data_IF_362014671755
#
_entry.id   IF_362014671755
#
_cell.length_a   1.000
_cell.length_b   1.000
_cell.length_c   1.000
_cell.angle_alpha   90.00
_cell.angle_beta   90.00
_cell.angle_gamma   90.00
#
_symmetry.space_group_name_H-M   'P 1'
#
loop_
_entity.id
_entity.type
_entity.pdbx_description
1 polymer ?
#
# COMPACT_ATOMS: atom_id res chain seq x y z
N UNK A 1 12.25 -12.01 -1.73
CA UNK A 1 12.85 -11.80 -2.99
C UNK A 1 13.99 -11.39 -3.26
N UNK A 2 15.30 -11.68 -3.88
CA UNK A 2 16.85 -10.93 -3.01
C UNK A 2 16.55 -9.43 -4.03
N UNK A 3 16.82 -8.34 -3.16
CA UNK A 3 16.64 -6.88 -3.70
C UNK A 3 17.96 -6.73 -4.65
N UNK A 4 17.79 -6.46 -5.48
CA UNK A 4 18.49 -5.89 -6.85
C UNK A 4 18.95 -4.31 -6.35
N UNK A 5 19.84 -4.30 -5.33
CA UNK A 5 20.77 -3.16 -5.46
C UNK A 5 21.12 -3.01 -6.44
N UNK A 6 20.33 -1.99 -7.39
CA UNK A 6 20.85 -1.33 -8.58
C UNK A 6 21.41 -0.14 -8.62
N UNK A 7 21.71 0.20 -7.17
CA UNK A 7 22.13 1.32 -6.50
C UNK A 7 23.43 1.86 -7.44
N UNK A 8 24.76 1.20 -7.09
CA UNK A 8 26.07 1.08 -7.36
C UNK A 8 26.09 0.90 -9.09
N UNK A 9 24.96 0.61 -9.89
CA UNK A 9 25.57 0.57 -10.92
C UNK A 9 24.92 1.80 -11.73
N UNK A 10 23.85 2.38 -11.27
CA UNK A 10 22.95 3.85 -11.55
C UNK A 10 24.19 4.65 -11.70
N UNK A 11 25.07 5.27 -10.87
CA UNK A 11 26.44 5.81 -10.58
C UNK A 11 27.13 5.88 -10.91
N UNK A 12 27.35 4.72 -11.98
CA UNK A 12 28.62 4.43 -12.92
C UNK A 12 28.94 5.24 -13.73
N UNK A 13 29.77 5.88 -14.69
CA UNK A 13 29.89 6.30 -15.58
C UNK A 13 29.63 5.59 -17.17
N UNK A 14 30.26 3.98 -16.56
CA UNK A 14 30.47 3.18 -17.65
C UNK A 14 28.48 2.36 -17.96
N UNK A 15 27.63 2.40 -16.61
CA UNK A 15 26.61 2.06 -16.32
C UNK A 15 25.76 3.10 -17.46
N UNK A 16 25.60 4.63 -17.21
CA UNK A 16 25.40 5.50 -17.87
C UNK A 16 25.67 5.43 -19.19
N UNK A 17 27.02 5.36 -18.96
CA UNK A 17 27.41 5.47 -21.06
C UNK A 17 26.50 4.02 -22.10
N UNK A 18 26.14 2.91 -21.16
CA UNK A 18 25.51 1.73 -21.49
C UNK A 18 24.45 1.95 -21.96
N UNK A 19 23.93 2.52 -21.26
CA UNK A 19 22.63 3.09 -20.80
C UNK A 19 22.01 4.20 -21.91
N UNK A 20 22.83 5.17 -22.43
CA UNK A 20 22.90 5.70 -23.10
C UNK A 20 22.95 5.45 -24.78
N UNK A 21 23.99 4.26 -24.74
CA UNK A 21 24.49 3.25 -26.12
C UNK A 21 23.15 2.35 -26.26
N UNK A 22 22.48 1.59 -25.04
CA UNK A 22 21.88 0.74 -25.40
C UNK A 22 20.19 0.95 -25.42
N UNK A 23 20.17 2.32 -24.59
CA UNK A 23 18.20 2.45 -24.32
C UNK A 23 18.02 3.57 -25.69
N UNK A 24 19.47 4.13 -25.91
CA UNK A 24 18.95 4.83 -26.83
C UNK A 24 18.80 4.82 -28.47
N UNK A 25 19.19 3.53 -28.87
CA UNK A 25 19.77 3.16 -29.99
C UNK A 25 18.08 2.04 -30.26
N UNK A 26 18.13 1.16 -29.17
CA UNK A 26 17.11 0.14 -29.28
C UNK A 26 15.81 1.05 -29.21
N UNK A 27 15.59 2.10 -28.53
CA UNK A 27 14.40 2.79 -28.35
C UNK A 27 13.84 3.48 -29.75
N UNK A 28 14.77 3.95 -30.58
CA UNK A 28 14.53 4.77 -31.71
C UNK A 28 14.70 3.63 -32.72
N UNK A 29 14.87 2.48 -32.72
CA UNK A 29 15.19 1.32 -33.64
C UNK A 29 13.74 0.75 -33.49
N UNK A 30 12.82 0.80 -32.27
CA UNK A 30 11.62 0.23 -31.92
C UNK A 30 10.78 1.28 -32.55
N UNK A 31 11.02 2.23 -32.29
CA UNK A 31 10.01 3.28 -32.78
C UNK A 31 9.72 3.31 -34.57
N UNK A 32 11.00 2.61 -35.18
CA UNK A 32 10.52 2.87 -36.43
C UNK A 32 10.35 1.58 -36.91
N UNK A 33 10.01 0.37 -35.72
CA UNK A 33 9.10 -0.75 -37.01
C UNK A 33 8.21 -0.36 -37.65
N UNK A 34 7.66 -1.13 -38.52
CA UNK A 34 6.61 -0.87 -39.30
C UNK A 34 5.37 -2.03 -38.66
N UNK A 35 4.07 -0.60 -38.51
CA UNK A 35 3.03 -1.53 -37.69
C UNK A 35 2.81 -0.78 -36.44
N UNK A 36 4.02 -0.39 -36.35
CA UNK A 36 3.93 0.27 -34.90
C UNK A 36 3.94 1.87 -34.37
N UNK A 37 3.16 2.28 -33.84
CA UNK A 37 3.34 3.60 -33.59
C UNK A 37 3.08 3.93 -32.03
N UNK A 38 4.40 4.50 -31.40
CA UNK A 38 4.70 5.29 -30.11
C UNK A 38 4.27 5.71 -30.44
N UNK A 39 2.45 5.98 -28.99
CA UNK A 39 1.96 6.69 -28.40
C UNK A 39 2.52 7.63 -27.28
N UNK A 40 3.53 6.97 -26.22
CA UNK A 40 3.89 7.49 -25.02
C UNK A 40 5.37 6.95 -24.34
N UNK A 41 5.49 7.48 -23.82
CA UNK A 41 6.76 6.71 -22.71
C UNK A 41 6.58 6.58 -21.00
N UNK A 42 7.13 5.96 -20.59
CA UNK A 42 7.26 6.08 -19.25
C UNK A 42 8.25 5.50 -18.52
N UNK A 43 8.42 5.70 -16.91
CA UNK A 43 8.99 5.41 -16.13
C UNK A 43 8.18 4.57 -15.35
N UNK A 44 8.59 4.81 -13.93
CA UNK A 44 8.15 4.32 -12.47
C UNK A 44 9.39 4.58 -12.03
N UNK A 45 9.07 5.62 -10.39
CA UNK A 45 9.71 5.96 -9.49
C UNK A 45 9.82 4.76 -8.80
N UNK A 46 10.83 4.37 -8.26
CA UNK A 46 11.51 3.47 -7.45
C UNK A 46 10.91 3.90 -5.75
N UNK A 47 10.88 4.69 -5.21
CA UNK A 47 11.16 5.75 -4.33
C UNK A 47 10.98 6.79 -3.86
N UNK A 48 10.07 7.40 -4.52
CA UNK A 48 9.03 8.66 -4.54
C UNK A 48 8.19 9.02 -3.42
N UNK A 49 8.16 8.10 -2.78
CA UNK A 49 7.62 8.11 -1.31
C UNK A 49 8.16 8.41 -0.43
N UNK A 50 9.67 7.36 -0.20
CA UNK A 50 10.51 7.57 0.73
C UNK A 50 10.60 9.22 1.34
N UNK A 51 10.75 9.39 2.45
CA UNK A 51 11.02 11.26 2.77
C UNK A 51 12.45 11.31 2.94
N UNK A 52 13.29 10.28 3.16
CA UNK A 52 14.57 10.66 3.18
C UNK A 52 15.77 10.83 2.07
N UNK A 53 16.44 11.79 2.23
CA UNK A 53 17.38 12.88 1.39
C UNK A 53 18.33 11.79 -0.16
N UNK A 54 18.43 10.55 0.41
CA UNK A 54 18.79 9.45 -0.57
C UNK A 54 17.60 8.86 -1.50
N UNK A 55 16.50 8.34 -1.12
CA UNK A 55 15.49 8.54 -2.32
C UNK A 55 15.33 9.73 -2.76
N UNK A 56 15.41 10.88 -2.46
CA UNK A 56 14.99 12.04 -2.85
C UNK A 56 15.94 12.60 -4.33
N UNK A 57 17.65 11.88 -3.76
CA UNK A 57 18.43 12.33 -4.78
C UNK A 57 18.21 10.79 -5.86
N UNK A 58 17.96 9.60 -5.37
CA UNK A 58 17.53 8.78 -6.38
C UNK A 58 16.56 9.23 -7.73
N UNK A 59 15.58 9.29 -6.84
CA UNK A 59 14.02 10.03 -7.56
C UNK A 59 14.51 11.10 -8.27
N UNK A 60 15.61 12.10 -7.81
CA UNK A 60 16.13 12.95 -9.33
C UNK A 60 16.92 12.11 -10.52
N UNK A 61 17.64 11.94 -10.01
CA UNK A 61 18.33 10.94 -10.98
C UNK A 61 17.72 10.16 -11.91
N UNK A 62 16.69 9.47 -11.62
CA UNK A 62 15.69 8.99 -12.35
C UNK A 62 14.89 9.87 -13.03
N UNK A 63 14.56 10.69 -12.59
CA UNK A 63 13.87 11.50 -13.21
C UNK A 63 15.06 12.28 -14.45
N UNK A 64 15.88 12.55 -14.52
CA UNK A 64 16.66 13.51 -15.30
C UNK A 64 17.60 12.38 -16.87
N UNK A 65 17.11 10.67 -15.49
CA UNK A 65 17.44 9.68 -16.69
C UNK A 65 16.67 9.93 -18.08
N UNK A 66 15.38 9.79 -17.28
CA UNK A 66 13.98 9.77 -18.18
C UNK A 66 13.88 10.95 -18.63
N UNK A 67 13.91 12.19 -18.69
CA UNK A 67 13.95 13.69 -19.73
C UNK A 67 15.50 13.10 -20.73
N UNK A 68 16.68 12.66 -19.84
CA UNK A 68 17.53 12.63 -21.00
C UNK A 68 17.03 11.60 -22.68
N UNK A 69 16.52 10.63 -21.88
CA UNK A 69 16.52 8.99 -22.90
C UNK A 69 15.38 9.73 -23.40
N UNK A 70 14.05 10.53 -23.18
CA UNK A 70 13.23 11.22 -24.23
C UNK A 70 14.01 12.28 -25.20
N UNK A 71 14.57 12.66 -24.47
CA UNK A 71 15.47 13.82 -25.94
C UNK A 71 15.87 12.60 -26.90
N UNK A 72 17.09 11.88 -26.25
CA UNK A 72 17.73 11.05 -27.19
C UNK A 72 16.69 10.12 -28.05
N UNK A 73 16.12 9.66 -27.95
CA UNK A 73 14.81 9.25 -28.65
C UNK A 73 14.25 10.61 -29.56
N UNK A 74 14.24 11.12 -29.08
CA UNK A 74 14.01 12.39 -30.24
C UNK A 74 14.38 13.11 -31.30
N UNK A 75 15.73 12.55 -30.87
CA UNK A 75 16.77 13.46 -31.43
C UNK A 75 17.36 12.51 -32.75
N UNK A 76 17.72 11.09 -32.60
CA UNK A 76 17.64 9.93 -32.96
C UNK A 76 16.36 9.22 -34.10
N UNK A 77 15.51 9.10 -33.24
CA UNK A 77 14.66 8.66 -33.73
C UNK A 77 13.53 9.30 -34.62
N UNK A 78 13.83 10.52 -34.26
CA UNK A 78 12.52 11.74 -35.07
C UNK A 78 11.13 11.75 -34.52
N UNK A 79 10.53 11.00 -33.44
CA UNK A 79 9.91 10.65 -32.31
C UNK A 79 9.52 11.47 -31.37
N UNK A 80 8.35 11.92 -31.68
CA UNK A 80 7.97 13.08 -30.15
C UNK A 80 6.62 11.98 -30.10
N UNK A 81 6.57 11.85 -28.38
CA UNK A 81 5.39 10.86 -27.61
C UNK A 81 4.67 12.06 -27.18
N UNK A 82 3.62 11.99 -27.43
CA UNK A 82 2.67 12.67 -27.21
C UNK A 82 2.06 12.65 -25.49
N UNK A 83 2.17 11.34 -25.18
CA UNK A 83 1.97 10.95 -23.79
C UNK A 83 3.76 10.80 -23.14
N UNK A 84 3.97 11.73 -22.28
CA UNK A 84 4.76 11.12 -21.28
C UNK A 84 4.85 10.87 -19.66
N UNK A 85 4.98 9.84 -18.85
CA UNK A 85 4.53 9.98 -17.49
C UNK A 85 5.40 9.37 -16.86
N UNK A 86 5.90 9.35 -15.51
CA UNK A 86 6.37 9.06 -14.45
C UNK A 86 6.09 9.11 -13.19
N UNK A 87 4.46 10.30 -12.44
CA UNK A 87 4.54 10.01 -11.49
C UNK A 87 3.57 9.10 -11.11
N UNK A 88 3.73 8.29 -9.86
CA UNK A 88 3.17 7.52 -9.14
C UNK A 88 1.97 7.79 -8.07
N UNK A 89 1.87 7.11 -6.98
CA UNK A 89 1.00 7.79 -6.01
C UNK A 89 1.54 8.74 -4.95
N UNK A 90 3.10 8.91 -4.94
CA UNK A 90 4.19 9.18 -4.08
C UNK A 90 4.60 10.35 -4.85
N UNK A 91 4.51 10.54 -6.27
CA UNK A 91 5.26 11.28 -6.75
C UNK A 91 4.06 12.60 -7.25
N UNK A 92 3.12 12.05 -6.89
CA UNK A 92 1.68 12.89 -7.27
C UNK A 92 1.86 13.79 -6.17
N UNK A 93 2.12 13.65 -4.68
CA UNK A 93 1.90 13.99 -3.28
C UNK A 93 3.49 15.26 -3.60
N UNK A 94 4.81 14.70 -3.37
CA UNK A 94 5.93 15.33 -2.96
C UNK A 94 6.37 15.80 -4.80
N UNK A 95 6.11 15.61 -5.68
CA UNK A 95 7.06 15.57 -6.98
C UNK A 95 6.12 16.73 -7.93
N UNK A 96 4.91 17.00 -7.59
CA UNK A 96 4.45 17.50 -8.48
C UNK A 96 4.72 19.09 -9.40
N UNK A 97 5.50 19.68 -7.94
CA UNK A 97 6.21 21.33 -8.15
C UNK A 97 7.48 20.79 -8.71
N UNK A 98 7.98 19.90 -8.85
CA UNK A 98 9.50 19.34 -9.36
C UNK A 98 8.94 18.85 -10.81
N UNK A 99 8.16 19.09 -11.43
CA UNK A 99 7.62 18.60 -12.82
C UNK A 99 7.37 17.70 -13.29
N UNK A 100 6.98 16.70 -12.31
CA UNK A 100 7.16 14.69 -12.78
C UNK A 100 5.82 14.49 -12.85
N UNK A 101 4.74 15.71 -12.87
CA UNK A 101 3.52 15.33 -13.35
C UNK A 101 3.69 15.25 -15.31
N UNK A 102 4.36 15.76 -15.88
CA UNK A 102 4.18 16.08 -17.43
C UNK A 102 2.97 16.10 -17.93
N UNK A 103 2.59 14.78 -19.09
CA UNK A 103 1.22 15.02 -19.67
C UNK A 103 0.05 13.90 -19.08
N UNK A 104 0.79 12.93 -18.04
CA UNK A 104 -0.55 11.97 -17.05
C UNK A 104 0.51 11.39 -15.93
N UNK A 105 -0.86 11.46 -14.93
CA UNK A 105 0.20 10.45 -13.60
C UNK A 105 -0.60 9.59 -13.41
N UNK A 106 -0.07 8.35 -12.54
CA UNK A 106 -0.96 7.41 -12.18
C UNK A 106 -1.04 7.26 -10.75
N UNK A 107 -1.97 7.60 -10.12
CA UNK A 107 -2.22 7.86 -8.94
C UNK A 107 -2.76 6.69 -8.42
N UNK A 108 -2.54 5.58 -8.16
CA UNK A 108 -2.77 4.54 -7.95
C UNK A 108 -3.40 3.95 -6.48
N UNK A 109 -2.59 4.06 -5.45
CA UNK A 109 -3.00 3.97 -3.85
C UNK A 109 -3.74 5.42 -4.11
N UNK A 110 -3.58 6.49 -4.27
CA UNK A 110 -4.54 7.59 -4.05
C UNK A 110 -6.16 7.52 -4.64
N UNK A 111 -6.09 6.69 -5.43
CA UNK A 111 -8.07 6.32 -6.27
C UNK A 111 -8.42 6.11 -5.29
N UNK A 112 -7.94 4.57 -4.33
CA UNK A 112 -8.00 4.11 -3.34
C UNK A 112 -8.87 4.98 -1.92
N UNK A 113 -7.83 6.07 -1.74
CA UNK A 113 -8.07 6.82 -0.63
C UNK A 113 -7.14 6.63 0.29
N UNK A 114 -5.87 5.88 -0.56
CA UNK A 114 -4.65 5.56 0.37
C UNK A 114 -3.71 6.00 0.04
N UNK A 115 -2.68 6.66 1.67
CA UNK A 115 -1.41 7.69 1.28
C UNK A 115 -0.53 6.18 0.81
N UNK A 116 0.64 6.30 0.15
CA UNK A 116 1.33 5.54 0.10
C UNK A 116 2.70 5.77 1.22
N UNK A 117 2.71 7.02 2.11
CA UNK A 117 3.31 7.00 3.08
C UNK A 117 2.72 7.84 4.17
N UNK A 118 3.63 8.77 5.61
CA UNK A 118 2.87 9.16 6.62
C UNK A 118 2.66 10.58 6.01
N UNK A 119 2.97 11.28 5.17
CA UNK A 119 2.96 12.79 4.62
C UNK A 119 1.81 12.51 3.81
N UNK A 120 0.65 13.27 3.58
CA UNK A 120 -0.50 13.74 3.17
C UNK A 120 -0.30 14.64 1.98
N UNK A 121 0.56 15.37 1.80
CA UNK A 121 0.58 16.38 1.00
C UNK A 121 0.10 17.58 0.21
N UNK A 122 -1.14 17.68 1.85
CA UNK A 122 -1.86 18.68 1.75
C UNK A 122 -3.60 17.96 0.82
N UNK A 123 -3.21 16.88 0.51
CA UNK A 123 -4.65 15.98 0.17
C UNK A 123 -5.79 15.67 1.05
N UNK A 124 -6.73 15.66 1.29
CA UNK A 124 -7.46 14.97 2.20
C UNK A 124 -8.50 14.11 1.03
N UNK A 125 -8.26 12.95 1.84
CA UNK A 125 -8.58 11.77 0.59
C UNK A 125 -9.52 11.01 1.51
N UNK A 126 -10.57 10.97 0.88
CA UNK A 126 -11.37 9.49 1.38
C UNK A 126 -11.43 7.85 1.33
N UNK A 127 -11.14 7.17 2.12
CA UNK A 127 -11.43 5.46 1.91
C UNK A 127 -12.35 5.27 1.22
N UNK A 128 -12.30 4.41 0.10
CA UNK A 128 -13.55 4.05 -1.15
C UNK A 128 -13.48 2.97 -0.49
N UNK A 129 -13.06 1.83 0.34
CA UNK A 129 -13.29 0.54 0.61
C UNK A 129 -13.47 0.35 2.17
N UNK A 130 -14.66 -0.13 2.80
CA UNK A 130 -14.46 -0.92 4.35
C UNK A 130 -14.71 -2.30 4.02
N UNK A 131 -13.71 -3.16 5.18
CA UNK A 131 -14.47 -4.30 5.48
C UNK A 131 -15.33 -4.06 6.54
N UNK A 132 -16.58 -5.10 6.95
CA UNK A 132 -17.68 -4.63 7.93
C UNK A 132 -17.71 -6.27 7.75
N UNK A 133 -18.16 -6.52 9.55
CA UNK A 133 -18.77 -8.39 9.66
C UNK A 133 -19.76 -7.99 10.63
N UNK A 134 -20.43 -8.85 11.25
CA UNK A 134 -21.59 -8.40 12.04
C UNK A 134 -21.20 -10.23 13.06
N UNK A 135 -21.70 -9.19 14.57
CA UNK A 135 -21.48 -10.52 15.88
C UNK A 135 -22.34 -11.68 15.26
N UNK A 136 -21.84 -12.65 15.45
CA UNK A 136 -22.47 -13.97 15.05
C UNK A 136 -23.13 -14.69 15.97
N UNK A 137 -21.98 -14.58 17.61
CA UNK A 137 -22.18 -15.43 18.53
C UNK A 137 -21.50 -14.69 19.88
N UNK A 138 -22.15 -14.85 20.68
CA UNK A 138 -21.92 -14.06 22.24
C UNK A 138 -21.47 -15.09 22.86
N UNK A 139 -20.11 -15.91 23.55
CA UNK A 139 -19.84 -16.62 24.41
C UNK A 139 -19.45 -16.39 25.66
N UNK A 140 -19.62 -16.85 26.89
CA UNK A 140 -19.17 -16.93 28.38
C UNK A 140 -17.61 -17.64 28.52
N UNK A 141 -16.83 -17.14 28.89
CA UNK A 141 -15.90 -17.77 29.75
C UNK A 141 -15.11 -17.43 30.88
N UNK A 142 -14.54 -18.49 31.70
CA UNK A 142 -14.25 -18.38 33.13
C UNK A 142 -12.48 -18.27 32.95
N UNK A 143 -12.10 -17.39 33.95
CA UNK A 143 -10.74 -17.01 34.52
C UNK A 143 -10.28 -18.39 34.28
N UNK A 144 -9.10 -18.56 33.01
CA UNK A 144 -7.99 -19.99 32.76
C UNK A 144 -8.52 -20.45 31.48
N UNK A 145 -9.81 -20.34 31.29
CA UNK A 145 -10.26 -21.10 29.50
C UNK A 145 -9.17 -20.10 28.72
N UNK A 146 -9.05 -21.14 27.47
CA UNK A 146 -8.01 -21.07 26.57
C UNK A 146 -8.90 -20.98 25.23
N UNK A 147 -8.90 -20.12 24.62
CA UNK A 147 -9.35 -19.74 23.02
C UNK A 147 -8.52 -19.92 21.86
N UNK A 148 -9.15 -20.71 20.74
CA UNK A 148 -8.61 -20.47 18.99
C UNK A 148 -7.95 -21.56 19.22
N UNK A 149 -6.89 -21.73 18.26
CA UNK A 149 -5.96 -22.90 17.66
C UNK A 149 -4.57 -22.52 18.32
N UNK A 150 -4.24 -24.00 19.17
CA UNK A 150 -2.88 -23.50 19.47
C UNK A 150 -2.81 -22.87 21.11
N UNK A 151 -4.24 -22.77 21.22
CA UNK A 151 -4.33 -22.32 23.17
C UNK A 151 -3.69 -21.13 23.33
N UNK A 152 -3.45 -20.18 22.33
CA UNK A 152 -2.26 -19.19 22.51
C UNK A 152 -2.79 -17.72 23.20
N UNK A 153 -4.13 -18.22 23.49
CA UNK A 153 -4.65 -17.31 24.40
C UNK A 153 -5.03 -17.88 25.61
N UNK A 154 -5.34 -17.03 26.58
CA UNK A 154 -6.19 -17.49 28.04
C UNK A 154 -6.73 -16.90 28.97
N UNK A 155 -8.22 -16.54 29.14
CA UNK A 155 -8.66 -15.58 30.23
C UNK A 155 -8.07 -15.44 31.24
N UNK A 156 -7.74 -14.22 31.77
CA UNK A 156 -7.36 -13.27 32.76
C UNK A 156 -8.12 -13.55 33.63
N UNK A 157 -9.69 -13.25 33.49
CA UNK A 157 -10.56 -12.84 34.42
C UNK A 157 -11.90 -13.84 33.66
N UNK A 158 -12.95 -13.82 34.58
CA UNK A 158 -14.21 -14.33 33.54
C UNK A 158 -14.22 -12.92 32.57
N UNK A 159 -15.00 -13.27 31.43
CA UNK A 159 -14.93 -12.49 30.06
C UNK A 159 -15.88 -12.52 28.77
N UNK A 160 -16.37 -12.00 28.26
CA UNK A 160 -17.28 -12.25 27.19
C UNK A 160 -16.74 -11.81 25.93
N UNK A 161 -16.92 -12.98 25.06
CA UNK A 161 -16.18 -12.93 23.46
C UNK A 161 -17.28 -12.81 22.70
N UNK A 162 -17.31 -11.53 21.73
CA UNK A 162 -17.92 -11.87 20.53
C UNK A 162 -16.78 -13.02 18.78
N UNK A 163 -18.03 -13.53 18.35
CA UNK A 163 -17.71 -14.28 17.32
C UNK A 163 -17.53 -13.71 16.34
N UNK A 164 -16.80 -13.55 15.59
CA UNK A 164 -16.98 -12.39 14.06
C UNK A 164 -16.77 -13.95 12.95
N UNK A 165 -17.65 -13.91 11.76
CA UNK A 165 -17.72 -14.62 10.97
C UNK A 165 -16.58 -13.81 9.81
N UNK A 166 -15.41 -13.75 10.03
CA UNK A 166 -14.58 -13.19 9.14
C UNK A 166 -13.17 -14.04 9.41
N UNK A 167 -12.48 -14.50 8.84
CA UNK A 167 -10.93 -14.96 8.82
C UNK A 167 -9.83 -14.36 7.72
N UNK A 168 -9.02 -15.50 7.54
CA UNK A 168 -8.02 -14.98 6.79
C UNK A 168 -8.40 -15.67 4.95
N UNK A 169 -9.36 -16.76 5.20
CA UNK A 169 -9.97 -16.87 3.80
C UNK A 169 -10.92 -15.52 3.02
N UNK A 170 -10.79 -14.90 3.94
CA UNK A 170 -11.88 -13.74 3.86
C UNK A 170 -10.40 -12.22 3.77
N UNK A 171 -9.31 -12.35 3.53
CA UNK A 171 -8.63 -11.14 3.37
C UNK A 171 -7.69 -10.96 5.01
N UNK A 172 -8.44 -11.52 5.82
CA UNK A 172 -7.94 -10.92 7.29
C UNK A 172 -7.06 -11.39 8.04
N UNK A 173 -5.64 -11.26 7.63
CA UNK A 173 -4.40 -11.96 7.63
C UNK A 173 -4.31 -12.10 9.15
N UNK A 174 -3.66 -13.50 8.83
CA UNK A 174 -3.27 -14.28 10.36
C UNK A 174 -2.38 -14.29 11.45
N UNK A 175 -1.01 -13.06 10.99
CA UNK A 175 -0.16 -12.34 11.29
C UNK A 175 -1.05 -11.18 12.14
N UNK A 176 -1.54 -11.01 12.16
CA UNK A 176 -2.82 -10.04 13.20
C UNK A 176 -3.42 -10.64 14.16
N UNK A 177 -2.92 -11.82 14.19
CA UNK A 177 -3.50 -12.64 15.36
C UNK A 177 -3.06 -11.91 17.01
N UNK A 178 -3.74 -11.32 17.95
CA UNK A 178 -3.78 -10.93 19.12
C UNK A 178 -3.37 -9.63 18.78
N UNK A 179 -3.18 -8.91 17.63
CA UNK A 179 -2.61 -7.49 17.40
C UNK A 179 -4.00 -6.89 17.35
N UNK A 180 -5.01 -7.18 16.70
CA UNK A 180 -5.81 -6.39 15.67
C UNK A 180 -6.66 -6.20 17.20
N UNK A 181 -6.71 -4.43 16.53
CA UNK A 181 -8.02 -4.06 17.58
C UNK A 181 -9.23 -3.83 16.37
N UNK A 182 -10.47 -3.53 16.45
CA UNK A 182 -11.53 -3.16 16.22
C UNK A 182 -12.51 -1.97 16.76
N UNK A 183 -13.35 -1.51 16.38
CA UNK A 183 -14.31 -1.28 16.75
C UNK A 183 -16.07 -1.46 17.28
N UNK A 184 -16.47 -1.59 18.08
CA UNK A 184 -17.83 -2.10 18.21
C UNK A 184 -18.36 -1.12 19.07
N UNK A 185 -19.61 -0.58 19.11
CA UNK A 185 -20.35 0.55 19.53
C UNK A 185 -19.50 1.88 19.71
N UNK A 186 -18.58 2.14 18.51
CA UNK A 186 -17.94 2.92 19.17
C UNK A 186 -16.15 2.50 20.12
N UNK A 187 -15.94 1.96 20.12
CA UNK A 187 -15.17 1.38 21.32
C UNK A 187 -14.26 0.52 20.59
N UNK A 188 -12.42 0.97 21.02
CA UNK A 188 -12.00 -0.35 20.84
C UNK A 188 -12.02 -1.18 21.67
N UNK A 189 -12.01 -2.85 21.22
CA UNK A 189 -11.67 -4.02 21.26
C UNK A 189 -11.07 -4.86 20.43
N UNK A 190 -9.88 -5.75 21.32
CA UNK A 190 -9.09 -6.93 21.24
C UNK A 190 -9.59 -7.61 20.30
N UNK A 191 -8.62 -8.14 19.23
CA UNK A 191 -9.00 -9.97 19.10
C UNK A 191 -8.47 -10.35 19.90
N UNK A 192 -8.33 -11.49 20.07
CA UNK A 192 -8.05 -12.72 20.94
C UNK A 192 -7.48 -14.17 20.37
N UNK A 193 -6.92 -14.71 20.59
CA UNK A 193 -6.26 -15.92 19.88
C UNK A 193 -6.10 -15.90 18.56
N UNK A 194 -6.00 -17.26 17.91
CA UNK A 194 -5.59 -16.82 16.52
C UNK A 194 -7.23 -17.08 15.67
N UNK A 195 -6.65 -15.86 14.76
CA UNK A 195 -7.80 -15.61 13.49
C UNK A 195 -7.96 -17.30 12.87
N UNK A 196 -8.76 -17.34 12.80
CA UNK A 196 -9.14 -18.68 11.64
C UNK A 196 -9.29 -18.58 10.27
N UNK A 197 -9.50 -19.60 9.78
CA UNK A 197 -10.28 -19.41 8.40
C UNK A 197 -11.28 -18.61 7.68
N UNK A 198 -12.33 -18.76 9.04
CA UNK A 198 -13.53 -18.07 8.41
C UNK A 198 -13.69 -17.69 9.53
N UNK A 199 -13.73 -17.31 11.03
CA UNK A 199 -13.95 -16.49 11.74
C UNK A 199 -12.67 -15.92 12.78
N UNK A 200 -13.33 -14.98 13.84
CA UNK A 200 -12.23 -14.27 14.62
C UNK A 200 -12.92 -14.12 15.97
N UNK A 201 -12.22 -13.98 17.21
CA UNK A 201 -13.23 -13.81 18.73
C UNK A 201 -12.39 -12.51 19.10
N UNK A 202 -13.27 -11.34 19.39
CA UNK A 202 -13.50 -10.23 19.61
C UNK A 202 -13.14 -10.49 21.49
N UNK A 203 -12.67 -10.00 22.44
CA UNK A 203 -13.26 -9.35 24.30
C UNK A 203 -13.89 -8.56 23.89
N UNK A 204 -14.76 -9.15 24.35
CA UNK A 204 -16.40 -7.51 24.65
C UNK A 204 -16.68 -7.42 25.65
N UNK A 205 -15.64 -7.88 26.93
CA UNK A 205 -15.82 -8.08 28.13
C UNK A 205 -16.24 -6.74 28.90
N UNK A 206 -15.89 -5.44 28.15
CA UNK A 206 -16.03 -3.96 28.73
C UNK A 206 -17.16 -3.68 28.19
N UNK A 207 -17.53 -4.39 27.20
CA UNK A 207 -18.94 -3.87 26.67
C UNK A 207 -20.20 -4.03 26.67
N UNK A 208 -20.91 -4.32 27.90
CA UNK A 208 -21.93 -4.95 28.43
C UNK A 208 -23.04 -5.29 27.42
N UNK A 209 -23.01 -4.43 26.58
CA UNK A 209 -24.54 -4.33 25.51
C UNK A 209 -24.11 -4.70 23.98
N UNK A 210 -23.06 -5.60 24.13
CA UNK A 210 -22.42 -6.30 22.43
C UNK A 210 -23.92 -7.22 22.43
N UNK A 211 -23.72 -7.36 21.39
CA UNK A 211 -25.20 -8.52 20.92
C UNK A 211 -25.10 -8.85 19.51
N UNK A 212 -25.20 -10.36 19.37
CA UNK A 212 -25.69 -10.56 18.04
C UNK A 212 -25.80 -9.41 16.97
N UNK A 213 -25.68 -9.24 16.22
CA UNK A 213 -26.29 -8.35 15.12
C UNK A 213 -25.10 -7.27 14.72
N UNK A 214 -24.02 -7.10 16.08
CA UNK A 214 -24.09 -6.11 15.77
C UNK A 214 -22.86 -5.69 14.56
N UNK A 215 -22.96 -4.46 14.22
CA UNK A 215 -21.70 -4.26 13.21
C UNK A 215 -20.17 -3.99 13.46
N UNK A 216 -19.67 -4.31 13.14
CA UNK A 216 -17.94 -4.35 13.58
C UNK A 216 -17.41 -4.16 12.01
N UNK A 217 -16.62 -2.58 12.00
CA UNK A 217 -15.73 -2.26 10.78
C UNK A 217 -14.61 -3.25 11.46
N UNK A 218 -14.00 -3.98 10.09
CA UNK A 218 -12.55 -4.71 10.54
C UNK A 218 -11.85 -3.97 10.00
N UNK A 219 -11.66 -3.00 8.88
CA UNK A 219 -11.07 -2.29 8.92
C UNK A 219 -11.91 -0.97 7.68
N UNK A 220 -11.65 0.16 8.82
CA UNK A 220 -12.30 1.67 8.03
C UNK A 220 -10.99 2.64 8.24
N UNK A 221 -10.49 2.59 6.97
CA UNK A 221 -9.75 3.96 7.02
C UNK A 221 -10.54 5.37 7.55
N UNK A 222 -10.37 5.83 8.90
CA UNK A 222 -10.81 7.13 9.36
C UNK A 222 -9.61 7.40 9.95
N UNK A 223 -9.12 8.74 10.36
CA UNK A 223 -7.95 9.37 11.40
C UNK A 223 -8.67 8.61 12.65
N UNK A 224 -9.80 9.09 12.92
CA UNK A 224 -9.57 8.49 14.01
C UNK A 224 -10.14 6.93 14.36
N UNK A 225 -10.22 6.47 13.69
CA UNK A 225 -10.77 4.88 13.25
C UNK A 225 -10.33 3.84 13.09
N UNK A 226 -8.93 4.03 12.76
CA UNK A 226 -8.04 2.96 12.13
C UNK A 226 -7.93 1.81 13.08
N UNK A 227 -8.24 0.70 12.39
CA UNK A 227 -6.93 -0.39 13.38
C UNK A 227 -6.04 -0.03 13.80
N UNK A 228 -5.36 -0.18 14.65
CA UNK A 228 -4.14 0.33 14.98
C UNK A 228 -3.39 -1.38 15.54
N UNK A 229 -2.66 -1.64 14.49
CA UNK A 229 -2.02 -2.56 14.06
C UNK A 229 -0.71 -2.52 15.38
N UNK A 230 -0.77 -3.09 16.72
CA UNK A 230 0.07 -2.81 17.53
C UNK A 230 1.93 -3.43 17.06
N UNK A 231 2.68 -2.86 17.36
CA UNK A 231 4.45 -2.53 16.71
C UNK A 231 5.01 -4.28 17.30
#
# INVERSE_FOLDING_TARGET
>A
MPDFILSPLLESPLFQQLCDQLLEQPGAALCRLPGLLPEGIYTHFAVSDEPDADSERYTHQQFDLFCRMIDAVARRGGVTFAIRHCANSGAVLSWRDKGAALDLVRPGLLTYGVYPDSERGGLSLTPVMALKSRVSAITHHKKGDSISYGRTWTAERDCTLAVLPVGYADGLQRCLSGKLEVLLRGKRVKQVGRICMDMCMLDVTDIPDAAVGDVVPAAEHRDDVAPTVAE
#
